data_IF_178925834688
#
_entry.id   IF_178925834688
#
_cell.length_a   1.000
_cell.length_b   1.000
_cell.length_c   1.000
_cell.angle_alpha   90.00
_cell.angle_beta   90.00
_cell.angle_gamma   90.00
#
_symmetry.space_group_name_H-M   'P 1'
#
loop_
_entity.id
_entity.type
_entity.pdbx_description
1 polymer ?
#
# COMPACT_ATOMS: atom_id res chain seq x y z
N UNK A 1 8.72 16.39 7.95
CA UNK A 1 8.43 14.68 8.42
C UNK A 1 7.70 14.56 9.50
N UNK A 2 6.98 14.89 10.15
CA UNK A 2 6.19 14.57 11.31
C UNK A 2 5.13 15.09 11.42
N UNK A 3 4.61 15.81 10.16
CA UNK A 3 2.95 15.87 9.31
C UNK A 3 2.71 14.69 8.42
N UNK A 4 3.45 13.83 7.81
CA UNK A 4 2.85 12.89 7.25
C UNK A 4 2.71 11.59 8.35
N UNK A 5 3.14 11.52 9.17
CA UNK A 5 3.39 10.34 10.39
C UNK A 5 2.10 10.56 10.68
N UNK A 6 1.63 12.28 10.98
CA UNK A 6 0.05 12.22 11.71
C UNK A 6 -1.18 11.92 11.03
N UNK A 7 -0.97 11.78 9.32
CA UNK A 7 -1.79 11.24 8.74
C UNK A 7 -2.30 10.25 8.32
N UNK A 8 -3.51 9.79 8.98
CA UNK A 8 -3.82 8.62 9.11
C UNK A 8 -4.67 8.25 7.57
N UNK A 9 -5.07 6.67 7.79
CA UNK A 9 -6.07 6.18 6.72
C UNK A 9 -6.83 6.73 6.28
N UNK A 10 -7.10 7.37 5.13
CA UNK A 10 -8.53 7.98 5.26
C UNK A 10 -9.81 7.28 4.99
N UNK A 11 -9.42 5.72 4.77
CA UNK A 11 -10.32 4.76 4.24
C UNK A 11 -11.11 4.36 5.98
N UNK A 12 -9.87 3.81 6.82
CA UNK A 12 -10.11 3.11 8.19
C UNK A 12 -9.88 4.25 9.48
N UNK A 13 -9.36 5.15 8.99
CA UNK A 13 -9.02 6.49 10.08
C UNK A 13 -7.68 5.32 11.42
N UNK A 14 -7.47 4.32 11.05
CA UNK A 14 -6.70 3.47 12.37
C UNK A 14 -5.72 3.63 12.68
N UNK A 15 -4.55 3.60 11.44
CA UNK A 15 -3.04 3.97 11.67
C UNK A 15 -2.89 4.98 9.98
N UNK A 16 -1.33 5.38 10.68
CA UNK A 16 -0.29 5.89 9.52
C UNK A 16 -0.06 5.30 8.27
N UNK A 17 -0.42 5.68 7.21
CA UNK A 17 0.26 4.99 6.29
C UNK A 17 1.93 4.40 5.91
N UNK A 18 2.01 3.21 5.40
CA UNK A 18 3.87 3.32 5.30
C UNK A 18 3.71 3.53 3.65
N UNK A 19 5.08 3.47 3.38
CA UNK A 19 5.39 3.30 1.96
C UNK A 19 5.45 2.14 1.46
N UNK A 20 5.21 1.62 0.25
CA UNK A 20 5.17 0.45 -0.49
C UNK A 20 6.38 0.36 -1.08
N UNK A 21 7.49 -0.15 -0.90
CA UNK A 21 8.39 -0.09 -1.56
C UNK A 21 8.80 -1.53 -2.44
N UNK A 22 9.04 -1.42 -3.62
CA UNK A 22 8.82 -2.40 -4.89
C UNK A 22 10.77 -2.85 -5.25
N UNK A 23 10.94 -4.30 -5.77
CA UNK A 23 12.15 -4.54 -5.85
C UNK A 23 12.64 -5.80 -5.03
N UNK A 24 13.78 -6.13 -6.04
CA UNK A 24 14.55 -7.37 -4.60
C UNK A 24 14.96 -6.57 -2.85
N UNK A 25 14.37 -7.20 -2.19
CA UNK A 25 14.38 -7.22 -0.77
C UNK A 25 16.00 -7.14 -0.41
N UNK A 26 16.41 -5.90 -0.04
CA UNK A 26 17.46 -5.95 0.40
C UNK A 26 17.41 -6.00 2.44
N UNK A 27 18.32 -6.17 3.21
CA UNK A 27 18.55 -6.51 4.53
C UNK A 27 17.79 -5.31 5.46
N UNK A 28 18.05 -4.22 4.74
CA UNK A 28 17.60 -2.74 5.27
C UNK A 28 16.40 -2.94 5.01
N UNK A 29 15.84 -3.17 3.95
CA UNK A 29 14.49 -3.55 3.27
C UNK A 29 13.76 -4.36 4.71
N UNK A 30 14.30 -5.41 4.70
CA UNK A 30 13.51 -6.78 5.74
C UNK A 30 14.08 -6.20 6.82
N UNK A 31 14.60 -5.66 7.63
CA UNK A 31 14.35 -4.68 8.57
C UNK A 31 12.98 -3.57 8.83
N UNK A 32 13.07 -2.85 8.04
CA UNK A 32 12.18 -1.78 7.64
C UNK A 32 10.94 -2.42 7.74
N UNK A 33 11.13 -3.53 7.08
CA UNK A 33 9.72 -4.25 7.22
C UNK A 33 8.62 -4.96 8.66
N UNK A 34 10.23 -5.00 8.94
CA UNK A 34 9.71 -5.84 10.52
C UNK A 34 9.54 -4.94 11.69
N UNK A 35 10.23 -3.48 11.60
CA UNK A 35 9.89 -2.10 12.17
C UNK A 35 8.78 -1.66 11.88
N UNK A 36 8.02 -2.43 11.01
CA UNK A 36 6.68 -0.99 10.46
C UNK A 36 6.97 0.14 10.01
N UNK A 37 7.92 0.44 9.13
CA UNK A 37 8.20 1.61 8.52
C UNK A 37 8.03 1.45 7.22
N UNK A 38 7.88 0.21 6.54
CA UNK A 38 7.45 -0.13 5.16
C UNK A 38 6.59 -0.88 5.09
N UNK A 39 5.95 -1.32 4.15
CA UNK A 39 5.74 -2.41 3.18
C UNK A 39 6.34 -2.81 2.01
N UNK A 40 6.71 -4.32 2.01
CA UNK A 40 7.53 -4.69 0.64
C UNK A 40 6.38 -5.06 -0.22
N UNK A 41 6.43 -4.57 -1.47
CA UNK A 41 5.82 -4.93 -2.73
C UNK A 41 6.15 -5.86 -3.63
N UNK A 42 5.99 -6.25 -4.78
CA UNK A 42 6.36 -7.45 -5.76
C UNK A 42 8.04 -6.96 -5.78
N UNK A 43 8.90 -7.87 -7.36
CA UNK A 43 9.60 -7.25 -7.82
C UNK A 43 9.52 -6.40 -8.78
N UNK A 44 8.68 -6.39 -9.45
CA UNK A 44 8.35 -5.03 -10.79
C UNK A 44 7.65 -3.57 -9.72
N UNK A 45 8.19 -3.07 -10.63
CA UNK A 45 6.85 -1.90 -11.18
C UNK A 45 6.42 -1.72 -12.34
N UNK A 46 4.82 -1.81 -12.06
CA UNK A 46 3.46 -1.34 -12.92
C UNK A 46 3.71 -0.19 -13.18
N UNK A 47 3.35 0.18 -14.38
CA UNK A 47 2.34 1.52 -14.71
C UNK A 47 1.02 1.60 -13.82
N UNK A 48 1.05 2.67 -12.86
CA UNK A 48 -0.07 3.41 -12.06
C UNK A 48 0.07 1.89 -10.34
N UNK A 49 1.53 1.37 -10.15
CA UNK A 49 1.74 0.95 -9.34
C UNK A 49 1.02 1.85 -7.74
N UNK A 50 0.82 0.98 -6.57
CA UNK A 50 0.39 1.71 -5.34
C UNK A 50 1.58 1.75 -4.28
N UNK A 51 1.96 3.25 -3.91
CA UNK A 51 3.22 3.36 -3.38
C UNK A 51 3.01 3.77 -1.98
N UNK A 52 1.80 3.71 -1.53
CA UNK A 52 1.25 3.74 0.00
C UNK A 52 0.11 2.90 0.30
N UNK A 53 0.12 2.03 1.52
CA UNK A 53 -0.54 0.80 1.98
C UNK A 53 -0.51 0.78 3.58
N UNK A 54 -1.71 0.68 3.96
CA UNK A 54 -2.56 0.98 5.36
C UNK A 54 -2.20 -0.51 5.74
N UNK A 55 -1.27 -0.60 7.11
CA UNK A 55 -0.80 -1.85 8.03
C UNK A 55 -1.64 -2.92 8.65
N UNK A 56 -2.98 -2.01 8.55
CA UNK A 56 -3.87 -2.80 9.22
C UNK A 56 -5.08 -3.76 8.10
N UNK A 57 -4.44 -5.34 8.46
CA UNK A 57 -4.65 -6.07 7.78
C UNK A 57 -6.54 -6.25 7.50
N UNK A 58 -7.12 -5.89 8.56
CA UNK A 58 -8.33 -5.70 7.49
C UNK A 58 -8.89 -4.39 6.92
N UNK A 59 -8.23 -3.83 6.64
CA UNK A 59 -8.51 -2.53 5.49
C UNK A 59 -7.75 -3.16 4.07
N UNK A 60 -7.02 -2.97 4.06
CA UNK A 60 -5.73 -3.54 2.99
C UNK A 60 -6.22 -2.41 2.18
N UNK A 61 -5.85 -1.20 1.99
CA UNK A 61 -5.86 -0.09 1.55
C UNK A 61 -4.73 0.14 0.94
N UNK A 62 -4.64 0.67 -0.17
CA UNK A 62 -3.27 0.75 -1.02
C UNK A 62 -3.82 2.31 -1.88
N UNK A 63 -2.34 3.18 -2.53
CA UNK A 63 -2.70 4.63 -2.91
C UNK A 63 -1.19 4.68 -3.73
N UNK A 64 -1.62 5.57 -4.69
CA UNK A 64 -0.86 5.62 -6.09
C UNK A 64 -0.19 7.00 -5.61
N UNK A 65 -0.91 8.01 -5.10
CA UNK A 65 -0.31 9.05 -4.03
C UNK A 65 -1.08 9.47 -2.66
N UNK A 66 0.17 9.91 -2.31
CA UNK A 66 -0.03 10.54 -0.35
C UNK A 66 1.15 11.60 -0.36
N UNK A 67 0.50 12.49 0.72
CA UNK A 67 -1.03 12.71 1.31
C UNK A 67 -1.93 13.21 0.08
N UNK A 68 -1.43 14.01 -0.77
CA UNK A 68 -2.30 14.78 -1.86
C UNK A 68 -2.15 14.99 -3.18
N UNK A 69 -2.77 14.19 -4.08
CA UNK A 69 -2.63 14.54 -5.02
C UNK A 69 -4.40 13.49 -5.46
N UNK A 70 -5.40 14.16 -6.45
CA UNK A 70 -6.59 13.43 -7.21
C UNK A 70 -6.98 12.21 -5.64
N UNK A 71 -7.37 13.03 -4.33
CA UNK A 71 -8.26 12.24 -3.95
C UNK A 71 -9.72 11.61 -4.02
N UNK A 72 -10.25 12.14 -4.76
CA UNK A 72 -11.30 12.07 -5.52
C UNK A 72 -11.83 10.62 -6.52
N UNK A 73 -10.64 10.81 -7.41
CA UNK A 73 -10.54 9.81 -8.30
C UNK A 73 -9.94 8.31 -7.38
N UNK A 74 -9.02 8.55 -5.83
CA UNK A 74 -9.25 6.99 -5.54
C UNK A 74 -10.51 6.85 -4.56
N UNK A 75 -11.26 7.79 -4.46
CA UNK A 75 -12.68 7.05 -3.53
C UNK A 75 -13.48 6.68 -4.88
N UNK A 76 -13.04 7.26 -6.31
CA UNK A 76 -13.90 6.14 -7.32
C UNK A 76 -13.11 4.84 -7.34
N UNK A 77 -11.88 4.58 -7.34
CA UNK A 77 -10.83 3.28 -7.56
C UNK A 77 -11.47 2.73 -6.24
N UNK A 78 -11.55 2.64 -5.15
CA UNK A 78 -12.24 2.23 -4.02
C UNK A 78 -13.72 1.16 -3.78
N UNK A 79 -14.58 2.46 -4.92
CA UNK A 79 -15.76 2.21 -5.03
C UNK A 79 -15.78 1.45 -6.20
N UNK A 80 -14.75 1.00 -7.11
CA UNK A 80 -15.01 -0.21 -8.06
C UNK A 80 -14.84 -1.39 -7.21
N UNK A 81 -15.66 -2.30 -7.88
CA UNK A 81 -15.33 -3.85 -6.75
C UNK A 81 -14.17 -4.41 -7.40
N UNK A 82 -13.79 -5.13 -6.34
CA UNK A 82 -11.93 -5.53 -6.75
C UNK A 82 -12.59 -6.70 -7.81
N UNK A 83 -11.78 -6.51 -9.10
CA UNK A 83 -11.79 -7.97 -9.98
C UNK A 83 -11.03 -9.09 -8.66
N UNK A 84 -12.50 -10.34 -9.18
CA UNK A 84 -11.96 -11.62 -8.90
C UNK A 84 -10.53 -11.36 -8.65
N UNK A 85 -10.03 -11.99 -7.95
CA UNK A 85 -8.38 -12.21 -8.22
C UNK A 85 -8.05 -13.07 -8.70
N UNK A 86 -6.64 -13.78 -9.29
CA UNK A 86 -6.72 -14.44 -10.57
C UNK A 86 -6.70 -15.77 -9.55
N UNK A 87 -7.11 -16.70 -10.36
CA UNK A 87 -7.08 -17.81 -9.03
C UNK A 87 -6.09 -18.41 -9.63
N UNK A 88 -4.74 -18.80 -8.58
CA UNK A 88 -3.39 -19.18 -8.92
C UNK A 88 -3.65 -20.46 -8.57
N UNK A 89 -4.20 -21.74 -9.55
CA UNK A 89 -3.50 -22.82 -9.18
C UNK A 89 -2.27 -23.44 -9.66
N UNK A 90 -1.95 -23.77 -7.53
CA UNK A 90 -0.43 -23.89 -7.90
C UNK A 90 -1.09 -25.53 -8.46
N UNK A 91 -0.52 -26.32 -9.52
CA UNK A 91 -0.56 -27.57 -9.80
C UNK A 91 0.74 -28.27 -9.58
N UNK A 92 0.90 -28.98 -8.08
CA UNK A 92 1.82 -29.83 -7.58
C UNK A 92 2.17 -31.51 -8.35
#
# INVERSE_FOLDING_TARGET
MAFLKSLRCPRCGSTALLPILYGFPSAKLLEGMRSKRLILGGDHLIESCHVWGCPNDRCGASYRFFPYDRVDEWMADQAKPQPAGPHYTYEL
#
